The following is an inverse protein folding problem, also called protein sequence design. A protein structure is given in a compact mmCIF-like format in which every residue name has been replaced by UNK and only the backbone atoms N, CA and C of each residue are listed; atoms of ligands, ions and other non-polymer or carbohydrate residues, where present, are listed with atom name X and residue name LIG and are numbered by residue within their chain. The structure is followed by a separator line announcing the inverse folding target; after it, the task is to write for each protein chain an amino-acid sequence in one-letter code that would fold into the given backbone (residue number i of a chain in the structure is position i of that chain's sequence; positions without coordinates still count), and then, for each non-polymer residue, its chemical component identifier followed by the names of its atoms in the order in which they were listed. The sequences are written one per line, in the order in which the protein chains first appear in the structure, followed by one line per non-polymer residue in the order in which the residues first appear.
data_IF_354105480714
#
_entry.id   IF_354105480714
#
_cell.length_a   1.000
_cell.length_b   1.000
_cell.length_c   1.000
_cell.angle_alpha   90.00
_cell.angle_beta   90.00
_cell.angle_gamma   90.00
#
_symmetry.space_group_name_H-M   'P 1'
#
loop_
_entity.id
_entity.type
_entity.pdbx_description
1 polymer ?
#
# COMPACT_ATOMS: atom_id res chain seq x y z
N UNK A 1 6.73 24.62 7.36
CA UNK A 1 5.77 23.30 7.98
C UNK A 1 6.51 22.03 7.91
N UNK A 2 6.42 21.58 9.31
CA UNK A 2 7.25 19.99 9.10
C UNK A 2 6.41 18.60 8.51
N UNK A 3 6.90 17.74 8.27
CA UNK A 3 6.09 16.74 7.98
C UNK A 3 4.72 16.43 9.15
N UNK A 4 5.39 16.74 10.13
CA UNK A 4 3.85 16.31 10.96
C UNK A 4 2.49 17.48 11.29
N UNK A 5 3.07 18.95 10.19
CA UNK A 5 2.19 19.89 10.35
C UNK A 5 1.62 19.95 9.27
N UNK A 6 2.12 19.48 8.33
CA UNK A 6 1.58 18.87 6.71
C UNK A 6 0.69 17.54 7.14
N UNK A 7 1.51 16.32 8.16
CA UNK A 7 0.11 15.43 8.39
C UNK A 7 -1.18 15.80 9.15
N UNK A 8 -1.06 17.06 9.91
CA UNK A 8 -2.25 17.30 10.88
C UNK A 8 -2.70 17.84 9.74
N UNK A 9 -2.37 18.87 9.05
CA UNK A 9 -3.10 19.63 8.25
C UNK A 9 -4.43 18.60 6.68
N UNK A 10 -3.81 17.67 6.21
CA UNK A 10 -4.20 16.70 6.15
C UNK A 10 -5.44 15.75 7.25
N UNK A 11 -5.21 15.76 7.77
CA UNK A 11 -6.12 14.83 9.02
C UNK A 11 -7.13 15.69 9.37
N UNK A 12 -6.94 16.58 9.73
CA UNK A 12 -7.96 18.09 9.68
C UNK A 12 -9.02 18.02 8.94
N UNK A 13 -8.56 17.68 7.30
CA UNK A 13 -9.78 17.41 6.51
C UNK A 13 -10.11 15.96 6.01
N UNK A 14 -9.51 15.12 6.53
CA UNK A 14 -9.24 13.34 6.00
C UNK A 14 -9.45 12.63 6.93
N UNK A 15 -10.21 12.37 7.79
CA UNK A 15 -10.74 11.35 9.02
C UNK A 15 -9.82 10.10 8.93
N UNK A 16 -9.13 9.62 9.63
CA UNK A 16 -8.54 8.57 9.60
C UNK A 16 -9.08 7.84 10.90
N UNK A 17 -8.74 6.13 10.90
CA UNK A 17 -9.28 5.89 12.38
C UNK A 17 -8.32 5.84 13.27
N UNK A 18 -7.05 5.89 13.00
CA UNK A 18 -6.25 6.51 13.59
C UNK A 18 -5.66 7.75 14.19
N UNK A 19 -6.00 8.56 13.43
CA UNK A 19 -5.37 9.63 13.40
C UNK A 19 -3.91 9.81 12.67
N UNK A 20 -3.54 8.75 11.45
CA UNK A 20 -2.48 8.71 11.32
C UNK A 20 -2.60 8.21 9.79
N UNK A 21 -1.75 8.64 8.78
CA UNK A 21 -1.67 8.20 7.30
C UNK A 21 -2.02 6.84 7.08
N UNK A 22 -1.11 5.86 8.12
CA UNK A 22 -1.04 4.89 7.85
C UNK A 22 -2.17 4.04 9.05
N UNK A 23 -3.08 3.26 8.95
CA UNK A 23 -4.48 2.90 9.45
C UNK A 23 -4.57 1.01 8.87
N UNK A 24 -5.59 0.26 10.28
CA UNK A 24 -6.31 -1.02 9.73
C UNK A 24 -7.55 -0.68 10.12
N UNK A 25 -8.61 -1.67 8.94
CA UNK A 25 -9.65 -2.11 9.59
C UNK A 25 -10.02 -3.37 8.59
N UNK A 26 -11.05 -4.05 9.21
CA UNK A 26 -12.14 -5.14 9.06
C UNK A 26 -13.08 -5.01 8.76
N UNK A 27 -13.44 -5.46 7.27
CA UNK A 27 -14.74 -5.48 6.89
C UNK A 27 -15.02 -7.19 6.75
N UNK A 28 -15.95 -7.43 7.64
CA UNK A 28 -16.50 -9.08 7.79
C UNK A 28 -15.16 -9.59 8.29
N UNK A 29 -14.93 -10.52 7.43
CA UNK A 29 -13.62 -11.41 7.45
C UNK A 29 -12.12 -11.14 6.58
N UNK A 30 -12.58 -10.24 5.77
CA UNK A 30 -11.79 -9.27 5.26
C UNK A 30 -10.87 -8.31 5.78
N UNK A 31 -9.31 -8.64 5.58
CA UNK A 31 -8.27 -7.59 6.68
C UNK A 31 -7.71 -6.59 5.64
N UNK A 32 -7.59 -4.85 5.94
CA UNK A 32 -7.34 -4.14 5.11
C UNK A 32 -6.05 -3.20 5.72
N UNK A 33 -5.01 -2.95 5.48
CA UNK A 33 -3.93 -2.39 6.03
C UNK A 33 -3.83 -1.16 5.31
N UNK A 34 -4.14 0.15 5.16
CA UNK A 34 -3.46 1.03 4.53
C UNK A 34 -1.61 1.67 4.73
N UNK A 35 -1.16 2.08 3.69
CA UNK A 35 0.70 1.94 4.17
C UNK A 35 0.83 3.88 3.84
N UNK A 36 1.47 3.89 4.25
CA UNK A 36 2.30 5.26 3.80
C UNK A 36 3.88 5.39 3.27
N UNK A 37 4.03 5.67 1.76
CA UNK A 37 5.82 5.48 1.35
C UNK A 37 6.44 6.70 1.97
N UNK A 38 5.68 7.56 2.61
CA UNK A 38 6.21 8.46 2.76
C UNK A 38 6.94 9.62 1.72
N UNK A 39 8.51 10.26 1.81
CA UNK A 39 9.09 11.01 1.19
C UNK A 39 9.83 10.15 -0.47
N UNK A 40 10.43 11.03 -1.51
CA UNK A 40 10.53 10.52 -2.61
C UNK A 40 12.24 10.48 -2.65
N UNK A 41 12.93 11.61 -1.02
CA UNK A 41 13.97 11.38 -1.00
C UNK A 41 14.82 10.89 0.26
N UNK A 42 15.61 10.97 0.75
CA UNK A 42 16.34 10.53 2.27
C UNK A 42 16.09 12.31 2.97
N UNK A 43 15.77 12.15 4.52
CA UNK A 43 16.30 12.83 5.17
C UNK A 43 17.56 13.86 4.80
N UNK A 44 18.53 13.37 4.80
CA UNK A 44 19.59 14.24 4.09
C UNK A 44 19.42 14.89 2.76
N UNK A 45 18.76 14.57 2.39
CA UNK A 45 18.73 15.58 0.66
C UNK A 45 17.99 16.88 0.69
N UNK A 46 19.39 18.05 0.08
CA UNK A 46 19.33 19.08 0.33
C UNK A 46 18.04 19.63 0.06
N UNK A 47 17.32 19.34 -0.80
CA UNK A 47 16.06 19.54 -0.63
C UNK A 47 15.16 19.74 0.37
N UNK A 48 15.37 19.19 1.35
CA UNK A 48 14.52 18.92 2.56
C UNK A 48 15.19 19.95 3.57
N UNK A 49 16.17 20.63 3.13
CA UNK A 49 16.70 21.41 4.31
C UNK A 49 16.98 21.16 5.46
N UNK A 50 16.17 19.86 5.45
CA UNK A 50 16.36 19.29 7.19
C UNK A 50 15.21 19.41 7.75
N UNK A 51 14.05 19.95 7.20
CA UNK A 51 12.59 19.45 7.44
C UNK A 51 11.34 18.49 7.47
N UNK A 52 12.31 17.24 7.04
CA UNK A 52 11.89 16.34 6.81
C UNK A 52 12.32 15.26 7.62
N UNK A 53 11.42 14.46 8.26
CA UNK A 53 11.73 13.30 9.52
C UNK A 53 11.19 11.90 8.77
N UNK A 54 11.37 11.63 7.73
CA UNK A 54 10.72 10.54 6.68
C UNK A 54 11.68 9.08 7.28
N UNK A 55 12.64 8.97 7.63
CA UNK A 55 12.92 7.77 8.55
C UNK A 55 12.79 7.61 9.84
N UNK A 56 12.64 8.04 10.97
CA UNK A 56 11.92 8.02 12.07
C UNK A 56 10.35 7.66 12.06
N UNK A 57 9.42 8.64 10.86
CA UNK A 57 8.45 8.00 10.57
C UNK A 57 7.81 6.62 9.99
N UNK A 58 9.00 5.99 9.35
CA UNK A 58 8.81 5.44 8.73
C UNK A 58 9.59 3.92 9.27
N UNK A 59 10.40 3.87 10.44
CA UNK A 59 10.11 3.22 11.84
C UNK A 59 9.54 3.26 12.68
N UNK A 60 8.36 4.43 13.00
CA UNK A 60 7.25 4.40 13.72
C UNK A 60 6.22 3.39 13.31
N UNK A 61 6.05 3.78 11.89
CA UNK A 61 4.83 2.92 10.83
C UNK A 61 5.22 1.22 10.74
N UNK A 62 6.58 0.83 10.41
CA UNK A 62 7.27 -0.68 10.65
C UNK A 62 6.99 -1.30 12.00
N UNK A 63 6.91 -0.62 12.90
CA UNK A 63 7.14 -0.77 14.62
C UNK A 63 5.46 -1.48 14.70
N UNK A 64 4.67 -0.36 13.99
CA UNK A 64 2.93 -0.30 14.21
C UNK A 64 2.43 -1.67 13.70
N UNK A 65 3.05 -1.64 12.26
CA UNK A 65 2.61 -2.89 10.90
C UNK A 65 3.14 -4.14 11.85
N UNK A 66 3.65 -4.09 12.40
CA UNK A 66 4.32 -5.14 13.36
C UNK A 66 3.29 -5.43 14.31
N UNK A 67 3.09 -4.63 14.91
CA UNK A 67 1.99 -5.02 15.90
C UNK A 67 0.57 -5.39 15.29
N UNK A 68 0.32 -4.46 14.16
CA UNK A 68 -1.36 -4.98 13.95
C UNK A 68 -1.30 -6.17 12.82
N UNK A 69 -0.48 -6.81 12.26
CA UNK A 69 -0.05 -7.99 11.39
C UNK A 69 -0.69 -8.85 12.35
N UNK A 70 0.00 -8.77 13.62
CA UNK A 70 -0.11 -10.17 14.87
C UNK A 70 -1.86 -10.16 15.69
N UNK A 71 -2.47 -9.21 15.49
CA UNK A 71 -3.82 -8.98 16.02
C UNK A 71 -4.65 -10.06 15.23
N UNK A 72 -6.03 -10.66 16.04
CA UNK A 72 -6.69 -11.44 15.81
C UNK A 72 -7.34 -11.19 14.35
N UNK A 73 -7.81 -10.30 14.34
CA UNK A 73 -8.37 -9.63 12.84
C UNK A 73 -7.78 -9.78 11.45
N UNK A 74 -6.15 -9.64 11.70
CA UNK A 74 -5.36 -10.18 10.47
C UNK A 74 -5.17 -11.48 10.26
N UNK A 75 -4.79 -12.72 11.71
CA UNK A 75 -4.58 -13.17 11.34
C UNK A 75 -5.86 -14.29 11.33
N UNK A 76 -7.35 -14.15 11.71
CA UNK A 76 -8.45 -14.75 11.46
C UNK A 76 -8.67 -14.08 10.20
N UNK A 77 -8.49 -13.39 9.71
CA UNK A 77 -8.78 -12.54 8.37
C UNK A 77 -8.73 -13.95 7.26
N UNK A 78 -10.15 -14.31 6.50
CA UNK A 78 -9.94 -14.85 4.87
C UNK A 78 -9.31 -14.02 3.87
N UNK A 79 -8.54 -12.92 3.49
CA UNK A 79 -8.79 -11.90 2.61
C UNK A 79 -7.64 -10.96 3.23
N UNK A 80 -6.81 -10.77 3.39
CA UNK A 80 -5.42 -9.72 3.37
C UNK A 80 -5.11 -8.70 2.54
N UNK A 81 -5.92 -7.39 2.46
CA UNK A 81 -5.38 -6.49 1.51
C UNK A 81 -4.43 -5.08 1.77
N UNK A 82 -3.32 -4.91 0.60
CA UNK A 82 -2.47 -3.58 1.67
C UNK A 82 -3.38 -2.87 0.54
N UNK A 83 -2.69 -1.01 0.99
CA UNK A 83 -2.86 -0.40 0.14
C UNK A 83 -1.72 0.87 0.53
N UNK A 84 -1.03 1.15 -0.61
CA UNK A 84 -0.31 1.91 -0.70
C UNK A 84 0.03 3.07 -2.14
N UNK A 85 -0.55 4.41 -2.08
CA UNK A 85 -0.09 5.11 -2.84
C UNK A 85 0.89 4.85 -3.89
N UNK A 86 2.62 5.21 -3.66
CA UNK A 86 3.30 4.79 -4.30
C UNK A 86 3.69 2.85 -3.88
N UNK A 87 3.70 2.28 -5.01
CA UNK A 87 4.25 1.13 -5.27
C UNK A 87 5.37 0.44 -4.65
N UNK A 88 5.60 -0.93 -4.04
CA UNK A 88 7.07 -0.91 -4.09
C UNK A 88 7.71 -1.38 -4.56
N UNK A 89 8.68 -0.37 -4.80
CA UNK A 89 10.08 -0.87 -5.97
C UNK A 89 11.18 -0.90 -5.40
N UNK A 90 12.41 -1.96 -5.77
CA UNK A 90 13.80 -1.94 -5.28
C UNK A 90 14.69 -0.97 -5.66
N UNK A 91 14.72 -0.39 -6.78
CA UNK A 91 15.20 0.41 -7.52
C UNK A 91 14.01 1.63 -7.76
N UNK A 92 13.56 1.42 -7.06
CA UNK A 92 12.34 2.98 -7.39
C UNK A 92 12.85 4.21 -6.75
N UNK A 93 11.90 5.17 -6.55
CA UNK A 93 12.00 6.45 -5.47
C UNK A 93 12.53 5.80 -4.16
N UNK A 94 13.09 6.48 -3.14
CA UNK A 94 13.45 6.37 -2.18
C UNK A 94 12.27 5.92 -0.72
N UNK A 95 11.44 6.46 -1.01
CA UNK A 95 9.93 5.63 -0.09
C UNK A 95 9.45 4.00 -0.85
N UNK A 96 9.70 4.36 -2.05
CA UNK A 96 9.42 2.79 -2.54
C UNK A 96 10.89 1.55 -2.38
N UNK A 97 11.42 2.14 -2.24
CA UNK A 97 12.27 1.54 -2.04
C UNK A 97 12.87 0.63 -0.31
N UNK A 98 12.21 1.94 0.66
CA UNK A 98 11.92 2.14 1.97
C UNK A 98 10.91 0.94 2.20
N UNK A 99 9.64 0.74 1.75
CA UNK A 99 9.06 -0.15 1.65
C UNK A 99 9.08 -1.24 1.32
N UNK A 100 10.25 -1.77 0.38
CA UNK A 100 10.72 -2.65 -0.17
C UNK A 100 11.75 -3.49 1.43
N UNK A 101 12.43 -2.84 1.66
CA UNK A 101 13.42 -3.11 2.78
C UNK A 101 12.66 -3.32 4.35
N UNK A 102 11.61 -2.12 4.46
CA UNK A 102 10.74 -2.39 5.94
C UNK A 102 9.74 -2.88 5.94
N UNK A 103 8.85 -2.88 4.94
CA UNK A 103 7.19 -3.06 5.30
C UNK A 103 6.96 -4.60 4.26
N UNK A 104 7.50 -4.70 3.29
CA UNK A 104 7.06 -6.01 2.63
C UNK A 104 7.69 -7.21 3.70
N UNK A 105 8.82 -7.07 3.37
CA UNK A 105 8.87 -8.66 4.29
C UNK A 105 8.14 -8.80 5.52
N UNK A 106 7.32 -7.92 6.06
CA UNK A 106 6.42 -8.16 7.82
C UNK A 106 4.85 -8.33 6.51
N UNK A 107 4.57 -7.73 5.54
CA UNK A 107 3.38 -8.21 4.55
C UNK A 107 3.58 -9.87 3.65
N UNK A 108 4.86 -10.23 3.64
CA UNK A 108 5.05 -10.97 2.90
C UNK A 108 4.87 -12.59 4.08
N UNK A 109 5.12 -11.96 5.68
CA UNK A 109 4.98 -12.96 6.73
C UNK A 109 3.81 -13.30 7.22
N UNK A 110 2.89 -12.09 6.70
CA UNK A 110 1.30 -12.33 7.31
C UNK A 110 0.49 -12.74 6.32
N UNK A 111 1.51 -13.09 4.76
CA UNK A 111 0.40 -13.38 4.17
C UNK A 111 -0.06 -12.61 3.28
N UNK A 112 -0.64 -11.13 2.87
CA UNK A 112 -1.27 -10.54 2.36
C UNK A 112 -1.34 -10.87 0.74
N UNK A 113 -2.48 -10.71 0.35
CA UNK A 113 -3.12 -11.57 -0.96
C UNK A 113 -2.90 -10.48 -2.23
N UNK A 114 -2.94 -9.43 -2.02
CA UNK A 114 -2.66 -8.23 -2.81
C UNK A 114 -2.43 -7.14 -2.17
N UNK A 115 -1.61 -6.30 -2.85
CA UNK A 115 -1.10 -4.59 -2.69
C UNK A 115 -1.89 -3.62 -3.93
N UNK A 116 -3.16 -2.45 -3.40
CA UNK A 116 -3.03 -2.01 -4.58
C UNK A 116 -2.38 -0.54 -4.27
N UNK A 117 -2.15 0.03 -5.90
CA UNK A 117 -1.08 1.08 -5.54
C UNK A 117 -1.92 1.80 -6.58
N UNK A 118 -1.57 2.98 -6.93
CA UNK A 118 -1.71 4.62 -8.05
C UNK A 118 0.10 5.37 -8.81
N UNK A 119 0.33 6.37 -8.64
CA UNK A 119 1.62 6.92 -8.13
C UNK A 119 1.95 6.85 -10.07
N UNK A 120 1.91 5.66 -10.55
CA UNK A 120 3.00 5.32 -11.57
C UNK A 120 1.84 6.25 -12.59
N UNK A 121 0.68 6.36 -12.65
CA UNK A 121 -0.04 6.76 -13.42
C UNK A 121 -0.47 5.71 -14.75
N UNK A 122 -0.30 4.57 -15.08
CA UNK A 122 -0.27 3.15 -16.00
C UNK A 122 -0.93 2.24 -15.16
N UNK A 123 -1.91 1.40 -15.71
CA UNK A 123 -2.17 -0.59 -15.36
C UNK A 123 -0.65 -0.72 -15.11
N UNK A 124 -0.10 -1.07 -14.31
CA UNK A 124 0.77 -2.28 -14.14
C UNK A 124 0.18 -3.38 -12.65
N UNK A 125 0.55 -4.97 -13.53
CA UNK A 125 0.41 -5.91 -12.32
C UNK A 125 1.59 -6.39 -12.24
N UNK A 126 2.40 -6.03 -11.08
CA UNK A 126 3.46 -6.79 -10.77
C UNK A 126 3.49 -8.15 -9.97
N UNK A 127 4.39 -9.33 -10.30
CA UNK A 127 3.95 -10.38 -9.93
C UNK A 127 5.11 -10.84 -8.64
N UNK A 128 4.82 -11.96 -8.38
CA UNK A 128 5.75 -12.13 -7.46
C UNK A 128 7.13 -13.28 -8.37
N UNK A 129 8.48 -12.50 -8.29
CA UNK A 129 9.28 -12.90 -8.65
C UNK A 129 9.87 -12.14 -10.04
N UNK A 130 9.44 -11.01 -10.48
CA UNK A 130 9.34 -9.98 -11.87
C UNK A 130 10.46 -9.28 -11.64
N UNK A 131 10.98 -9.14 -10.49
CA UNK A 131 12.16 -8.61 -10.19
C UNK A 131 12.23 -6.95 -10.00
N UNK A 132 10.80 -6.63 -9.19
CA UNK A 132 10.60 -5.25 -9.66
C UNK A 132 10.23 -4.95 -7.93
N UNK A 133 9.88 -5.50 -6.94
CA UNK A 133 9.93 -5.52 -5.73
C UNK A 133 9.69 -7.33 -5.15
N UNK A 134 10.26 -7.34 -3.70
CA UNK A 134 10.40 -8.31 -2.84
C UNK A 134 8.86 -8.84 -2.75
N UNK A 135 7.73 -8.13 -3.23
CA UNK A 135 6.86 -8.57 -2.68
C UNK A 135 6.16 -10.33 -2.68
N UNK A 136 5.91 -10.96 -2.09
CA UNK A 136 5.42 -12.64 -2.20
C UNK A 136 3.83 -12.67 -2.91
N UNK A 137 3.31 -11.65 -3.18
CA UNK A 137 1.40 -11.45 -3.48
C UNK A 137 1.90 -10.15 -4.80
N UNK A 138 0.91 -10.10 -5.56
CA UNK A 138 1.07 -9.04 -6.83
C UNK A 138 0.35 -7.87 -6.07
N UNK A 139 1.18 -6.95 -6.82
CA UNK A 139 1.21 -5.26 -6.63
C UNK A 139 0.27 -4.87 -7.83
N UNK A 140 -0.47 -4.20 -7.81
CA UNK A 140 -1.91 -3.76 -8.96
C UNK A 140 -1.92 -2.30 -9.04
N UNK A 141 -1.14 -1.65 -9.97
CA UNK A 141 -1.46 -0.35 -9.72
C UNK A 141 -2.35 0.11 -10.83
N UNK A 142 -3.31 1.16 -10.22
CA UNK A 142 -4.67 1.83 -11.07
C UNK A 142 -4.10 2.79 -11.65
N UNK A 143 -4.32 2.69 -13.24
CA UNK A 143 -3.68 3.87 -13.64
C UNK A 143 -4.51 5.98 -13.75
N UNK A 144 -3.80 6.55 -14.08
CA UNK A 144 -4.40 7.71 -14.43
C UNK A 144 -5.76 7.89 -14.65
N UNK A 145 -6.77 8.56 -14.31
CA UNK A 145 -8.07 8.62 -14.81
C UNK A 145 -9.06 7.99 -14.96
N UNK A 146 -8.68 6.89 -14.37
CA UNK A 146 -9.56 5.30 -14.30
C UNK A 146 -10.19 5.07 -12.99
N UNK A 147 -11.57 4.37 -12.69
CA UNK A 147 -11.69 3.69 -11.67
C UNK A 147 -11.35 2.53 -11.35
N UNK A 148 -10.93 1.86 -10.79
CA UNK A 148 -10.21 0.35 -10.41
C UNK A 148 -12.08 -0.04 -9.53
N UNK A 149 -12.23 -1.33 -9.58
CA UNK A 149 -13.50 -1.70 -9.28
C UNK A 149 -12.08 -3.41 -8.66
N UNK A 150 -12.42 -4.20 -7.67
CA UNK A 150 -12.16 -5.31 -6.98
C UNK A 150 -13.53 -5.91 -6.07
N UNK A 151 -13.66 -7.32 -6.87
CA UNK A 151 -14.55 -7.76 -6.31
C UNK A 151 -13.89 -9.26 -5.74
N UNK A 152 -13.89 -9.20 -4.45
CA UNK A 152 -13.49 -10.87 -3.95
C UNK A 152 -15.03 -11.84 -3.64
N UNK A 153 -14.32 -12.85 -4.39
CA UNK A 153 -15.44 -13.97 -4.20
C UNK A 153 -14.66 -15.03 -3.38
N UNK A 154 -15.22 -16.58 -3.29
CA UNK A 154 -15.30 -17.47 -2.91
C UNK A 154 -13.86 -18.09 -4.12
N UNK A 155 -12.62 -17.96 -3.68
CA UNK A 155 -11.44 -18.88 -4.11
C UNK A 155 -10.98 -17.55 -4.60
N UNK A 156 -11.23 -15.87 -5.64
CA UNK A 156 -10.87 -15.18 -6.00
C UNK A 156 -10.96 -14.18 -5.89
N UNK A 157 -9.85 -12.97 -6.30
CA UNK A 157 -10.05 -11.26 -6.54
C UNK A 157 -9.96 -11.12 -7.85
N UNK A 158 -11.02 -10.49 -8.30
CA UNK A 158 -10.90 -10.02 -9.50
C UNK A 158 -10.90 -8.48 -9.59
N UNK A 159 -10.35 -7.77 -10.72
CA UNK A 159 -9.52 -6.23 -10.69
C UNK A 159 -9.94 -5.94 -12.21
N UNK A 160 -10.83 -4.99 -12.17
CA UNK A 160 -10.95 -4.53 -13.49
C UNK A 160 -11.20 -2.73 -13.19
N UNK A 161 -10.61 -2.23 -14.45
CA UNK A 161 -10.56 -0.62 -14.68
C UNK A 161 -11.43 -0.29 -15.71
N UNK A 162 -12.13 0.88 -15.29
CA UNK A 162 -12.34 1.23 -16.12
C UNK A 162 -12.56 2.72 -16.81
N UNK A 163 -12.44 3.42 -17.86
CA UNK A 163 -12.26 4.74 -17.97
C UNK A 163 -13.78 5.38 -18.14
N UNK A 164 -13.43 6.69 -18.11
CA UNK A 164 -14.39 8.13 -17.54
C UNK A 164 -15.45 7.91 -18.35
N UNK A 165 -15.60 6.75 -19.39
CA UNK A 165 -16.89 6.31 -20.72
C UNK A 165 -17.65 5.31 -19.52
N UNK A 166 -16.97 4.35 -18.94
CA UNK A 166 -17.22 2.95 -18.15
C UNK A 166 -16.93 1.96 -18.79
N UNK A 167 -16.24 2.10 -19.99
CA UNK A 167 -15.46 0.97 -20.62
C UNK A 167 -14.77 0.41 -19.75
N UNK A 168 -14.74 -0.93 -19.68
CA UNK A 168 -13.58 -1.74 -19.14
C UNK A 168 -12.15 -1.61 -20.10
N UNK A 169 -11.00 -1.27 -19.47
CA UNK A 169 -9.92 -1.52 -20.01
C UNK A 169 -8.95 -2.34 -19.57
N UNK A 170 -9.36 -2.84 -18.53
CA UNK A 170 -7.93 -3.73 -17.93
C UNK A 170 -9.03 -4.81 -17.07
N UNK A 171 -8.59 -5.70 -16.83
CA UNK A 171 -9.12 -7.03 -16.15
C UNK A 171 -7.52 -8.21 -15.77
N UNK A 172 -7.54 -8.32 -14.24
CA UNK A 172 -6.80 -9.35 -13.45
C UNK A 172 -7.56 -10.09 -12.73
N UNK A 173 -7.41 -11.54 -12.91
CA UNK A 173 -7.95 -12.19 -12.24
C UNK A 173 -7.05 -12.65 -10.93
N UNK A 174 -6.67 -13.08 -9.62
CA UNK A 174 -6.08 -13.73 -8.24
C UNK A 174 -6.65 -14.58 -7.82
N UNK A 175 -5.78 -15.95 -8.55
CA UNK A 175 -6.48 -17.07 -7.83
C UNK A 175 -6.11 -17.17 -6.48
N UNK A 176 -6.86 -17.42 -5.45
CA UNK A 176 -6.73 -17.62 -3.80
C UNK A 176 -6.54 -18.81 -3.54
N UNK A 177 -5.43 -19.59 -3.47
CA UNK A 177 -5.38 -21.28 -2.93
C UNK A 177 -5.03 -21.56 -1.85
N UNK A 178 -6.43 -21.47 -1.30
CA UNK A 178 -6.37 -22.49 0.09
C UNK A 178 -7.23 -22.94 0.40
#
# INVERSE_FOLDING_TARGET
MSLEERTRSNLDYFSTPTGTPYYSFSIGKYFFVVLDACEDKPDSDIEYSGIVASDPYLKRQEKWLKEVLQSEECRNAEVRIAFCHVPPELNGWYGAAQMCRRLIPHLNEAGIDAMFSGHIHSWRVSTPGDGISNAEFPVVCNPNMQRMEVTISEGAIRINTFDVSGKNTNTYTLELNR
#
